data_IF_794544943902
#
_entry.id   IF_794544943902
#
_cell.length_a   1.000
_cell.length_b   1.000
_cell.length_c   1.000
_cell.angle_alpha   90.00
_cell.angle_beta   90.00
_cell.angle_gamma   90.00
#
_symmetry.space_group_name_H-M   'P 1'
#
loop_
_entity.id
_entity.type
_entity.pdbx_description
1 polymer ?
#
# COMPACT_ATOMS: atom_id res chain seq x y z
N UNK A 1 -18.97 -25.99 47.67
CA UNK A 1 -19.80 -25.35 46.34
C UNK A 1 -18.99 -24.28 45.92
N UNK A 2 -18.13 -24.31 44.46
CA UNK A 2 -18.33 -23.79 43.14
C UNK A 2 -18.45 -21.94 43.64
N UNK A 3 -17.86 -21.87 42.71
CA UNK A 3 -17.42 -21.39 41.35
C UNK A 3 -16.28 -20.50 41.25
N UNK A 4 -15.27 -20.95 40.95
CA UNK A 4 -13.58 -20.42 39.71
C UNK A 4 -14.70 -19.38 38.89
N UNK A 5 -13.96 -18.17 38.96
CA UNK A 5 -14.18 -17.60 37.54
C UNK A 5 -12.71 -17.16 36.66
N UNK A 6 -12.54 -17.66 35.66
CA UNK A 6 -11.71 -17.63 35.17
C UNK A 6 -10.92 -16.18 34.95
N UNK A 7 -9.64 -15.66 35.99
CA UNK A 7 -9.18 -15.00 35.10
C UNK A 7 -7.97 -14.92 34.16
N UNK A 8 -8.32 -15.28 32.50
CA UNK A 8 -8.05 -15.77 31.59
C UNK A 8 -7.09 -14.39 31.04
N UNK A 9 -5.60 -14.48 31.82
CA UNK A 9 -4.46 -14.58 30.71
C UNK A 9 -4.64 -13.29 29.58
N UNK A 10 -4.67 -12.34 30.47
CA UNK A 10 -3.64 -10.80 29.15
C UNK A 10 -2.58 -10.64 29.38
N UNK A 11 -1.78 -11.87 29.20
CA UNK A 11 -0.68 -12.12 28.85
C UNK A 11 0.19 -12.02 27.90
N UNK A 12 1.26 -11.18 27.38
CA UNK A 12 2.27 -11.63 26.21
C UNK A 12 1.05 -11.49 24.57
N UNK A 13 1.82 -10.72 24.33
CA UNK A 13 1.90 -10.33 22.73
C UNK A 13 3.18 -9.18 23.19
N UNK A 14 3.99 -9.25 23.89
CA UNK A 14 5.09 -8.18 23.88
C UNK A 14 6.76 -8.99 23.88
N UNK A 15 6.59 -9.68 22.70
CA UNK A 15 7.47 -10.55 22.42
C UNK A 15 7.79 -9.75 20.87
N UNK A 16 9.00 -8.91 20.59
CA UNK A 16 10.33 -8.47 19.48
C UNK A 16 10.36 -7.47 19.30
N UNK A 17 10.44 -6.07 19.90
CA UNK A 17 11.33 -5.13 19.73
C UNK A 17 12.84 -5.80 19.28
N UNK A 18 12.92 -6.72 17.60
CA UNK A 18 14.04 -6.67 16.95
C UNK A 18 14.39 -5.40 15.91
N UNK A 19 15.73 -4.78 17.02
CA UNK A 19 16.12 -3.56 16.48
C UNK A 19 16.39 -4.17 15.11
N UNK A 20 15.34 -4.17 14.19
CA UNK A 20 15.89 -4.04 12.69
C UNK A 20 16.46 -2.58 12.58
N UNK A 21 17.52 -3.38 11.36
CA UNK A 21 18.76 -2.39 11.54
C UNK A 21 18.84 -1.89 10.50
N UNK A 22 18.77 -0.38 10.25
CA UNK A 22 18.18 0.23 8.80
C UNK A 22 19.30 -1.12 7.99
N UNK A 23 18.43 -1.06 7.06
CA UNK A 23 19.35 -1.58 5.90
C UNK A 23 19.47 -0.92 4.68
N UNK A 24 20.81 -1.15 4.03
CA UNK A 24 21.06 -0.53 2.87
C UNK A 24 20.49 -0.75 1.66
N UNK A 25 20.02 0.16 0.82
CA UNK A 25 19.48 -0.17 -0.75
C UNK A 25 20.27 -1.26 -1.07
N UNK A 26 21.85 -1.15 -0.94
CA UNK A 26 22.67 -1.70 -1.51
C UNK A 26 23.18 -3.19 -0.86
N UNK A 27 22.51 -3.65 -0.47
CA UNK A 27 22.55 -4.89 0.34
C UNK A 27 21.74 -5.97 -0.06
N UNK A 28 23.00 -7.09 -0.35
CA UNK A 28 21.88 -8.15 -1.13
C UNK A 28 21.08 -8.35 -0.04
N UNK A 29 19.45 -8.87 -0.37
CA UNK A 29 18.22 -9.51 0.68
C UNK A 29 18.01 -10.68 -0.12
N UNK A 30 17.37 -11.44 0.33
CA UNK A 30 16.74 -12.82 0.53
C UNK A 30 15.62 -12.73 0.02
N UNK A 31 15.31 -13.10 -1.40
CA UNK A 31 13.85 -12.77 -2.07
C UNK A 31 13.51 -14.06 -2.64
N UNK A 32 12.33 -14.26 -3.03
CA UNK A 32 11.69 -15.43 -3.75
C UNK A 32 10.73 -14.43 -5.07
N UNK A 33 11.60 -14.61 -6.45
CA UNK A 33 11.31 -14.39 -7.31
C UNK A 33 10.67 -15.24 -8.00
N UNK A 34 9.00 -14.44 -8.67
CA UNK A 34 8.41 -15.45 -9.61
C UNK A 34 8.53 -14.50 -10.98
N UNK A 35 8.95 -15.21 -11.89
CA UNK A 35 9.05 -15.09 -13.17
C UNK A 35 7.83 -14.93 -14.12
N UNK A 36 8.08 -14.34 -15.63
CA UNK A 36 6.57 -14.07 -16.17
C UNK A 36 6.29 -15.55 -16.57
N UNK A 37 7.24 -16.74 -16.54
CA UNK A 37 6.90 -17.92 -17.42
C UNK A 37 6.60 -18.92 -15.85
N UNK A 38 6.20 -18.24 -14.94
CA UNK A 38 5.94 -19.05 -13.67
C UNK A 38 6.86 -19.53 -12.92
N UNK A 39 8.07 -20.03 -13.57
CA UNK A 39 9.51 -19.96 -12.70
C UNK A 39 9.44 -19.35 -11.14
N UNK A 40 9.56 -20.47 -9.98
CA UNK A 40 9.85 -19.53 -8.89
C UNK A 40 11.57 -19.66 -8.62
N UNK A 41 12.55 -18.71 -8.36
CA UNK A 41 13.52 -18.98 -7.37
C UNK A 41 14.09 -18.10 -6.28
N UNK A 42 14.33 -19.26 -5.31
CA UNK A 42 14.92 -18.14 -4.49
C UNK A 42 16.63 -17.38 -4.51
N UNK A 43 16.39 -16.21 -4.08
CA UNK A 43 17.81 -15.51 -4.62
C UNK A 43 18.13 -14.78 -3.66
N UNK A 44 19.32 -14.04 -3.54
CA UNK A 44 19.78 -12.82 -2.83
C UNK A 44 19.93 -11.61 -3.87
N UNK A 45 18.76 -10.74 -3.76
CA UNK A 45 18.72 -9.36 -4.67
C UNK A 45 19.10 -7.98 -3.97
N UNK A 46 19.12 -6.87 -4.59
CA UNK A 46 19.93 -5.72 -4.58
C UNK A 46 18.66 -4.99 -5.13
N UNK A 47 18.90 -3.55 -4.68
CA UNK A 47 17.89 -2.66 -5.47
C UNK A 47 15.97 -2.77 -5.56
N UNK A 48 15.86 -3.77 -4.30
CA UNK A 48 14.48 -3.66 -3.10
C UNK A 48 14.79 -2.53 -2.70
N UNK A 49 13.29 -2.26 -3.18
CA UNK A 49 12.69 -1.35 -2.32
C UNK A 49 11.75 -1.61 -1.53
N UNK A 50 11.70 -0.64 0.22
CA UNK A 50 11.04 -1.79 1.27
C UNK A 50 10.10 -0.52 1.78
N UNK A 51 8.91 -0.67 1.56
CA UNK A 51 7.66 0.10 2.21
C UNK A 51 7.72 -0.51 3.61
N UNK A 52 8.53 0.23 4.50
CA UNK A 52 8.52 0.13 5.62
C UNK A 52 9.83 0.64 6.61
N UNK A 53 9.84 1.38 7.84
CA UNK A 53 10.63 1.56 8.76
C UNK A 53 11.67 2.75 8.59
N UNK A 54 11.56 4.25 8.85
CA UNK A 54 12.21 5.27 8.32
C UNK A 54 12.67 5.86 7.51
N UNK A 55 11.49 6.44 6.55
CA UNK A 55 12.01 6.82 4.91
C UNK A 55 11.10 6.18 4.04
N UNK A 56 9.96 6.84 3.96
CA UNK A 56 9.61 7.56 2.81
C UNK A 56 9.64 8.84 2.56
N UNK A 57 10.46 9.11 1.44
CA UNK A 57 10.99 10.66 1.23
C UNK A 57 10.63 10.47 0.03
N UNK A 58 9.86 10.45 -1.17
CA UNK A 58 10.36 10.58 -2.45
C UNK A 58 8.46 11.03 -3.23
N UNK A 59 8.43 11.96 -4.16
CA UNK A 59 7.50 11.79 -4.87
C UNK A 59 7.67 10.48 -5.62
N UNK A 60 6.59 9.76 -5.21
CA UNK A 60 6.13 8.81 -6.70
C UNK A 60 5.71 9.49 -7.41
N UNK A 61 5.69 10.39 -8.80
CA UNK A 61 4.86 11.09 -9.66
C UNK A 61 4.27 9.35 -10.67
N UNK A 62 2.92 9.66 -11.23
CA UNK A 62 2.31 9.23 -11.74
C UNK A 62 2.78 9.26 -13.53
N UNK A 63 4.57 9.53 -13.03
CA UNK A 63 5.24 10.06 -14.58
C UNK A 63 6.04 9.09 -14.86
N UNK A 64 6.34 9.01 -16.10
CA UNK A 64 7.23 7.94 -16.97
C UNK A 64 8.49 8.15 -16.52
N UNK A 65 8.60 8.57 -15.35
CA UNK A 65 10.28 9.01 -14.88
C UNK A 65 10.81 8.22 -13.70
N UNK A 66 12.16 8.38 -13.72
CA UNK A 66 13.08 7.59 -13.17
C UNK A 66 12.64 7.18 -11.41
N UNK A 67 11.96 7.76 -11.29
CA UNK A 67 11.39 7.66 -9.65
C UNK A 67 9.80 7.16 -9.27
N UNK A 68 9.74 6.18 -10.07
CA UNK A 68 8.66 5.48 -9.93
C UNK A 68 8.73 3.98 -9.92
N UNK A 69 7.95 3.25 -8.74
CA UNK A 69 7.73 1.56 -8.39
C UNK A 69 8.20 0.84 -9.61
N UNK A 70 9.27 1.56 -9.90
CA UNK A 70 9.74 0.45 -11.16
C UNK A 70 9.21 0.68 -12.20
N UNK A 71 10.16 1.73 -13.12
CA UNK A 71 10.05 2.11 -14.60
C UNK A 71 9.87 0.28 -15.54
N UNK A 72 9.21 0.20 -16.25
CA UNK A 72 10.07 -1.06 -17.15
C UNK A 72 11.70 -1.26 -17.77
N UNK A 73 12.09 -0.24 -17.42
CA UNK A 73 13.63 0.19 -17.80
C UNK A 73 14.40 -0.76 -16.29
N UNK A 74 14.10 -0.37 -15.28
CA UNK A 74 14.53 -1.37 -14.13
C UNK A 74 15.46 -2.76 -14.50
N UNK A 75 16.21 -3.09 -13.79
CA UNK A 75 17.07 -4.14 -13.78
C UNK A 75 17.70 -4.05 -12.61
N UNK A 76 17.55 -5.57 -12.04
CA UNK A 76 17.55 -5.73 -10.75
C UNK A 76 19.26 -6.51 -10.82
N UNK A 77 19.37 -6.55 -10.02
CA UNK A 77 21.00 -7.09 -9.55
C UNK A 77 20.69 -8.37 -8.45
N UNK A 78 21.39 -9.62 -8.81
CA UNK A 78 20.51 -10.80 -7.90
C UNK A 78 21.65 -11.55 -8.00
N UNK A 79 21.94 -12.61 -6.61
CA UNK A 79 22.69 -13.54 -7.12
C UNK A 79 22.40 -15.01 -6.33
N UNK A 80 22.37 -16.18 -6.89
CA UNK A 80 21.71 -17.38 -6.15
C UNK A 80 22.32 -17.60 -4.65
N UNK A 81 23.80 -17.73 -4.38
CA UNK A 81 24.04 -17.52 -3.18
C UNK A 81 24.96 -16.15 -3.03
N UNK A 82 25.52 -16.27 -1.47
CA UNK A 82 26.30 -15.15 -1.11
C UNK A 82 27.75 -14.92 -1.68
N UNK A 83 28.36 -16.43 -2.45
CA UNK A 83 29.57 -16.48 -2.99
C UNK A 83 29.69 -16.27 -4.92
N UNK A 84 28.74 -16.38 -5.26
CA UNK A 84 28.03 -16.51 -7.02
C UNK A 84 28.44 -14.99 -6.99
N UNK A 85 28.53 -14.93 -8.48
CA UNK A 85 28.67 -13.85 -9.30
C UNK A 85 27.26 -12.92 -9.72
N UNK A 86 27.15 -12.03 -9.70
CA UNK A 86 26.26 -10.88 -9.88
C UNK A 86 25.29 -11.04 -11.15
N UNK A 87 24.16 -11.88 -11.18
CA UNK A 87 23.32 -11.81 -12.19
C UNK A 87 22.46 -10.10 -12.31
N UNK A 88 21.61 -10.14 -13.68
CA UNK A 88 20.53 -9.18 -13.85
C UNK A 88 19.34 -9.48 -14.18
N UNK A 89 18.43 -9.23 -14.22
CA UNK A 89 17.02 -9.49 -14.58
C UNK A 89 16.76 -8.60 -14.60
N UNK A 90 15.66 -8.37 -15.73
CA UNK A 90 14.58 -7.11 -16.17
C UNK A 90 13.49 -7.22 -15.79
N UNK A 91 12.82 -5.74 -15.56
CA UNK A 91 11.73 -5.56 -15.31
C UNK A 91 10.50 -6.58 -15.96
N UNK A 92 11.07 -6.66 -17.18
CA UNK A 92 9.64 -7.53 -18.09
C UNK A 92 10.07 -8.81 -17.39
N UNK A 93 10.64 -9.72 -17.20
CA UNK A 93 11.08 -10.91 -16.59
C UNK A 93 10.54 -11.08 -15.52
N UNK A 94 10.36 -10.28 -14.50
CA UNK A 94 10.29 -10.06 -12.87
C UNK A 94 8.19 -9.91 -13.11
N UNK A 95 7.86 -11.05 -12.33
CA UNK A 95 5.90 -11.02 -12.29
C UNK A 95 6.20 -10.55 -10.70
N UNK A 96 6.48 -11.08 -10.03
CA UNK A 96 6.31 -11.27 -8.73
C UNK A 96 7.46 -10.79 -8.05
N UNK A 97 7.98 -10.50 -6.63
CA UNK A 97 8.81 -10.39 -5.50
C UNK A 97 8.61 -11.04 -4.32
N UNK A 98 8.76 -11.57 -3.64
CA UNK A 98 8.87 -11.91 -2.00
C UNK A 98 9.87 -11.64 -1.08
N UNK A 99 9.47 -10.29 -0.50
CA UNK A 99 11.33 -10.33 0.13
C UNK A 99 10.99 -10.67 1.45
N UNK A 100 11.72 -11.83 1.90
CA UNK A 100 12.51 -12.17 3.00
C UNK A 100 12.75 -11.74 4.22
N UNK A 101 12.20 -12.23 5.43
CA UNK A 101 13.25 -11.79 6.39
C UNK A 101 14.14 -13.35 6.76
N UNK A 102 15.27 -13.46 7.99
CA UNK A 102 16.15 -13.84 8.55
C UNK A 102 15.90 -15.18 8.59
N UNK A 103 14.54 -15.40 8.99
CA UNK A 103 13.46 -16.78 9.68
C UNK A 103 13.02 -17.01 8.30
N UNK A 104 13.10 -16.72 7.27
CA UNK A 104 12.23 -17.24 5.87
C UNK A 104 10.72 -16.65 5.39
N UNK A 105 10.08 -15.86 6.84
CA UNK A 105 8.98 -15.09 7.05
C UNK A 105 9.30 -13.64 5.62
N UNK A 106 7.59 -14.02 5.15
CA UNK A 106 7.70 -12.74 3.85
C UNK A 106 7.44 -11.53 5.19
N UNK A 107 8.42 -10.51 4.41
CA UNK A 107 8.41 -8.61 4.98
C UNK A 107 7.70 -8.23 4.56
N UNK A 108 7.64 -8.05 2.86
CA UNK A 108 6.81 -7.27 2.01
C UNK A 108 6.80 -8.34 0.36
N UNK A 109 5.55 -8.31 -0.11
CA UNK A 109 5.44 -9.11 -1.52
C UNK A 109 5.35 -7.46 -2.44
N UNK A 110 5.73 -7.79 -3.85
CA UNK A 110 5.52 -7.02 -4.98
C UNK A 110 4.63 -7.75 -6.33
N UNK A 111 4.49 -6.92 -6.71
CA UNK A 111 3.47 -8.05 -7.85
C UNK A 111 3.77 -6.85 -9.13
N UNK A 112 4.06 -7.42 -10.19
CA UNK A 112 3.85 -6.06 -11.59
C UNK A 112 2.01 -6.24 -12.52
N UNK A 113 1.59 -5.61 -11.97
CA UNK A 113 0.25 -4.60 -12.26
C UNK A 113 0.26 -4.08 -13.44
N UNK A 114 -0.79 -4.70 -14.33
CA UNK A 114 -1.61 -3.81 -15.25
C UNK A 114 -2.86 -3.12 -14.90
N UNK A 115 -2.83 -1.54 -15.20
CA UNK A 115 -3.37 -0.72 -14.57
C UNK A 115 -4.73 -0.36 -15.08
N UNK A 116 -5.68 -0.36 -14.58
CA UNK A 116 -6.98 0.27 -15.42
C UNK A 116 -7.61 1.32 -14.60
N UNK A 117 -8.00 2.58 -15.13
CA UNK A 117 -8.49 3.55 -14.38
C UNK A 117 -9.67 3.75 -14.95
N UNK A 118 -10.55 4.73 -14.20
CA UNK A 118 -11.91 5.27 -14.68
C UNK A 118 -11.49 6.72 -15.48
N UNK A 119 -12.38 6.81 -16.57
CA UNK A 119 -12.21 7.97 -17.75
C UNK A 119 -13.19 9.09 -17.21
N UNK A 120 -13.45 10.19 -17.98
CA UNK A 120 -14.39 10.67 -17.27
C UNK A 120 -16.14 10.52 -17.07
N UNK A 121 -16.15 9.68 -18.20
CA UNK A 121 -17.47 8.75 -18.61
C UNK A 121 -17.79 7.55 -17.50
N UNK A 122 -16.66 7.14 -16.44
CA UNK A 122 -16.84 6.32 -15.72
C UNK A 122 -16.59 4.49 -16.37
N UNK A 123 -16.10 5.09 -17.36
CA UNK A 123 -15.45 3.61 -18.58
C UNK A 123 -14.11 3.53 -17.72
N UNK A 124 -14.09 2.09 -17.64
CA UNK A 124 -12.57 1.23 -17.42
C UNK A 124 -12.10 1.85 -19.05
N UNK A 125 -10.65 2.63 -18.50
CA UNK A 125 -9.49 2.46 -19.33
C UNK A 125 -8.16 1.88 -18.92
N UNK A 126 -7.33 1.56 -19.86
CA UNK A 126 -6.10 1.23 -19.59
C UNK A 126 -5.09 2.35 -19.37
N UNK A 127 -4.39 2.57 -18.12
CA UNK A 127 -3.34 3.08 -18.34
C UNK A 127 -2.10 2.71 -19.05
N UNK A 128 -1.39 3.64 -19.82
CA UNK A 128 -0.34 3.01 -20.62
C UNK A 128 0.94 2.92 -19.75
N UNK A 129 0.57 2.26 -18.70
CA UNK A 129 1.73 1.79 -17.70
C UNK A 129 1.51 0.60 -17.01
N UNK A 130 2.34 -0.34 -16.86
CA UNK A 130 2.80 -1.25 -15.65
C UNK A 130 3.66 -1.01 -14.49
N UNK A 131 3.44 -1.24 -13.51
CA UNK A 131 4.05 -0.78 -12.49
C UNK A 131 3.88 -1.88 -11.63
N UNK A 132 5.29 -2.09 -10.79
CA UNK A 132 5.57 -3.09 -9.90
C UNK A 132 5.74 -2.52 -8.54
N UNK A 133 4.26 -2.93 -8.09
CA UNK A 133 3.73 -2.19 -7.06
C UNK A 133 3.85 -3.27 -5.50
N UNK A 134 4.32 -2.38 -4.33
CA UNK A 134 4.00 -3.56 -2.79
C UNK A 134 2.57 -4.02 -2.65
N UNK A 135 2.34 -4.86 -2.38
CA UNK A 135 1.09 -5.08 -1.14
C UNK A 135 1.00 -4.60 0.15
N UNK A 136 -0.07 -3.92 -0.02
CA UNK A 136 -0.18 -3.14 1.10
C UNK A 136 -1.16 -4.14 2.38
N UNK A 137 -1.94 -4.81 1.61
CA UNK A 137 -3.25 -5.66 2.31
C UNK A 137 -3.54 -6.87 1.34
N UNK A 138 -3.31 -8.14 1.86
CA UNK A 138 -3.67 -9.19 1.15
C UNK A 138 -4.83 -9.96 1.91
N UNK A 139 -6.09 -10.13 1.26
CA UNK A 139 -7.18 -10.49 1.30
C UNK A 139 -7.97 -10.63 -0.16
N UNK A 140 -9.40 -10.82 0.21
CA UNK A 140 -10.27 -11.14 -1.17
C UNK A 140 -10.11 -10.29 -2.49
N UNK A 141 -9.94 -9.37 -1.94
CA UNK A 141 -9.40 -7.82 -3.30
C UNK A 141 -8.13 -7.42 -2.25
N UNK A 142 -7.24 -7.88 -2.86
CA UNK A 142 -5.52 -7.01 -2.57
C UNK A 142 -5.89 -5.41 -2.73
N UNK A 143 -5.11 -4.79 -1.84
CA UNK A 143 -4.36 -3.38 -2.33
C UNK A 143 -3.19 -3.40 -2.16
N UNK A 144 -2.73 -2.97 -3.37
CA UNK A 144 -1.60 -2.63 -3.80
C UNK A 144 -1.41 -0.90 -3.55
N UNK A 145 -0.03 -0.26 -3.18
CA UNK A 145 0.65 0.88 -3.18
C UNK A 145 1.10 1.60 -2.93
N UNK A 146 1.47 3.11 -2.31
CA UNK A 146 2.52 3.64 -2.46
C UNK A 146 2.26 5.25 -1.76
N UNK A 147 2.82 5.90 -0.56
CA UNK A 147 2.29 6.98 0.16
C UNK A 147 2.77 7.95 -1.09
N UNK A 148 2.45 8.99 -1.42
CA UNK A 148 2.70 10.03 -2.20
C UNK A 148 3.24 10.81 -1.42
N UNK A 149 4.34 11.93 -1.36
CA UNK A 149 4.74 13.11 -0.52
C UNK A 149 4.72 14.30 -1.47
N UNK A 150 4.35 15.44 -1.14
CA UNK A 150 4.52 17.03 -1.43
C UNK A 150 5.85 17.49 -1.26
N UNK A 151 6.83 17.61 -1.40
CA UNK A 151 7.85 18.44 -1.52
C UNK A 151 8.02 19.68 -1.99
N UNK A 152 8.54 20.88 -1.40
CA UNK A 152 8.33 21.88 -1.21
C UNK A 152 9.80 22.19 -2.02
N UNK A 153 10.17 23.14 -3.15
CA UNK A 153 10.95 23.54 -4.00
C UNK A 153 12.42 22.18 -3.97
N UNK A 154 11.66 20.95 -4.37
CA UNK A 154 11.94 20.01 -4.79
C UNK A 154 13.03 19.44 -3.94
N UNK A 155 13.29 19.79 -2.33
CA UNK A 155 14.22 19.72 -1.61
C UNK A 155 13.53 18.25 -0.44
N UNK A 156 14.11 17.28 -0.80
CA UNK A 156 13.65 15.88 -0.25
C UNK A 156 13.42 15.76 1.30
N UNK A 157 14.36 16.88 1.61
CA UNK A 157 14.17 17.06 3.34
C UNK A 157 12.92 17.60 3.83
N UNK A 158 12.50 18.83 2.80
CA UNK A 158 11.39 19.10 3.12
C UNK A 158 9.90 18.35 2.58
N UNK A 159 10.47 17.13 1.92
CA UNK A 159 8.70 16.61 1.94
C UNK A 159 7.72 16.06 2.91
N UNK A 160 6.19 16.42 3.03
CA UNK A 160 5.58 15.77 3.48
C UNK A 160 4.32 14.97 3.27
N UNK A 161 4.01 13.99 3.80
CA UNK A 161 3.12 12.88 3.35
C UNK A 161 1.84 14.02 3.00
N UNK A 162 1.21 13.31 1.81
CA UNK A 162 0.28 14.04 1.11
C UNK A 162 -0.97 13.15 1.82
N UNK A 163 -0.74 11.77 0.95
CA UNK A 163 -1.84 10.60 0.73
C UNK A 163 -1.71 9.69 0.57
N UNK A 164 -1.70 8.43 0.43
CA UNK A 164 -1.36 6.99 -0.06
C UNK A 164 -2.13 6.54 -1.11
N UNK A 165 -1.45 6.40 -2.87
CA UNK A 165 -2.16 6.39 -3.88
C UNK A 165 -2.36 4.86 -3.98
N UNK A 166 -3.67 3.73 -4.20
CA UNK A 166 -3.82 2.73 -4.15
C UNK A 166 -4.37 1.82 -4.96
N UNK A 167 -4.52 0.99 -5.45
CA UNK A 167 -4.34 -0.10 -6.45
C UNK A 167 -5.37 -1.23 -5.95
N UNK A 168 -6.57 -1.78 -6.52
CA UNK A 168 -7.49 -2.60 -5.98
C UNK A 168 -7.33 -3.68 -7.04
N UNK A 169 -7.06 -4.83 -6.56
CA UNK A 169 -6.85 -6.39 -7.90
C UNK A 169 -7.73 -7.37 -6.98
N UNK A 170 -8.45 -8.15 -7.25
CA UNK A 170 -8.88 -9.65 -7.17
C UNK A 170 -7.46 -10.18 -7.62
N UNK A 171 -7.95 -11.68 -6.88
CA UNK A 171 -6.65 -12.83 -7.44
C UNK A 171 -6.45 -13.13 -8.86
N UNK A 172 -7.58 -13.48 -9.27
CA UNK A 172 -7.70 -13.95 -10.35
C UNK A 172 -7.98 -12.59 -11.75
N UNK A 173 -8.01 -11.58 -11.01
CA UNK A 173 -8.21 -10.38 -12.18
C UNK A 173 -6.78 -10.06 -13.08
N UNK A 174 -6.82 -10.12 -14.47
CA UNK A 174 -5.83 -9.33 -14.94
C UNK A 174 -5.26 -8.19 -15.03
N UNK A 175 -6.11 -7.46 -14.29
CA UNK A 175 -5.96 -5.83 -13.78
C UNK A 175 -5.99 -5.39 -12.49
N UNK A 176 -5.32 -4.23 -11.93
CA UNK A 176 -5.39 -3.52 -10.90
C UNK A 176 -6.34 -2.49 -11.22
N UNK A 177 -7.37 -2.09 -10.10
CA UNK A 177 -7.89 -1.01 -10.44
C UNK A 177 -7.44 0.11 -9.60
N UNK A 178 -7.72 1.33 -10.25
CA UNK A 178 -7.05 2.74 -9.62
C UNK A 178 -8.27 3.46 -9.12
N UNK A 179 -8.87 3.21 -7.81
CA UNK A 179 -9.99 4.01 -7.55
C UNK A 179 -10.22 5.59 -7.46
N UNK A 180 -8.81 5.87 -7.54
CA UNK A 180 -8.52 7.29 -7.81
C UNK A 180 -6.97 8.07 -7.68
N UNK A 181 -7.06 8.72 -9.24
CA UNK A 181 -6.16 9.41 -9.89
C UNK A 181 -5.71 10.93 -9.69
N UNK A 182 -4.50 11.21 -8.92
CA UNK A 182 -4.52 12.05 -8.53
C UNK A 182 -3.87 13.33 -9.90
N UNK A 183 -3.64 12.53 -10.93
CA UNK A 183 -3.41 13.37 -11.97
C UNK A 183 -4.45 13.94 -13.07
N UNK A 184 -5.54 13.33 -12.81
CA UNK A 184 -6.87 13.53 -12.86
C UNK A 184 -7.65 14.13 -12.11
N UNK A 185 -7.57 14.43 -10.69
CA UNK A 185 -8.26 15.75 -9.71
C UNK A 185 -7.52 17.18 -9.98
N UNK A 186 -8.27 17.66 -11.04
CA UNK A 186 -8.16 19.12 -11.05
C UNK A 186 -8.95 19.84 -9.90
N UNK A 187 -8.56 20.61 -9.24
CA UNK A 187 -8.97 21.68 -8.85
C UNK A 187 -10.51 21.72 -8.60
N UNK A 188 -11.16 21.44 -9.14
CA UNK A 188 -12.71 22.01 -9.46
C UNK A 188 -13.66 21.23 -9.58
N UNK A 189 -13.06 19.06 -9.85
CA UNK A 189 -13.71 18.27 -9.87
C UNK A 189 -13.98 17.49 -8.52
N UNK A 190 -14.46 17.97 -7.62
CA UNK A 190 -14.37 17.28 -6.35
C UNK A 190 -15.78 15.97 -6.45
N UNK A 191 -16.85 16.45 -6.94
CA UNK A 191 -17.67 15.37 -7.22
C UNK A 191 -17.49 14.13 -7.54
N UNK A 192 -16.61 14.31 -8.97
CA UNK A 192 -16.41 12.69 -9.83
C UNK A 192 -15.39 12.28 -9.03
N UNK A 193 -14.44 12.76 -7.85
CA UNK A 193 -13.79 11.61 -7.03
C UNK A 193 -14.51 11.08 -6.29
N UNK A 194 -15.94 11.33 -5.60
CA UNK A 194 -16.33 10.30 -4.74
C UNK A 194 -17.24 9.52 -5.93
N UNK A 195 -17.60 9.38 -7.04
CA UNK A 195 -18.12 9.14 -7.97
C UNK A 195 -17.07 7.55 -8.96
N UNK A 196 -16.06 8.84 -9.06
CA UNK A 196 -14.74 7.43 -9.25
C UNK A 196 -14.61 6.66 -7.78
N UNK A 197 -14.30 6.76 -7.25
CA UNK A 197 -13.99 6.14 -5.63
C UNK A 197 -15.07 4.86 -5.86
N UNK A 198 -16.31 4.87 -5.49
CA UNK A 198 -17.38 4.32 -5.49
C UNK A 198 -17.14 3.03 -6.75
N UNK A 199 -17.03 3.99 -7.99
CA UNK A 199 -16.90 3.28 -9.04
C UNK A 199 -15.68 2.06 -9.15
N UNK A 200 -14.51 2.68 -8.46
CA UNK A 200 -13.64 1.73 -8.55
C UNK A 200 -13.48 0.34 -7.21
N UNK A 201 -14.22 0.72 -6.50
CA UNK A 201 -14.37 -0.70 -5.26
C UNK A 201 -15.72 -1.35 -6.01
N UNK A 202 -16.93 -0.68 -6.78
CA UNK A 202 -17.57 -1.50 -7.63
C UNK A 202 -17.24 -2.23 -8.47
N UNK A 203 -16.36 -2.03 -9.29
CA UNK A 203 -15.38 -2.57 -10.14
C UNK A 203 -14.53 -3.83 -9.82
N UNK A 204 -13.73 -3.69 -8.50
CA UNK A 204 -13.00 -4.56 -7.80
C UNK A 204 -14.19 -5.80 -7.27
N UNK A 205 -15.17 -5.13 -6.64
CA UNK A 205 -15.94 -5.96 -5.65
C UNK A 205 -16.65 -6.80 -6.71
N UNK A 206 -17.01 -6.74 -8.08
CA UNK A 206 -17.79 -7.49 -9.09
C UNK A 206 -19.32 -7.68 -8.82
N UNK A 207 -19.71 -8.12 -9.12
CA UNK A 207 -21.17 -8.68 -9.13
C UNK A 207 -22.09 -8.98 -7.88
N UNK A 208 -20.99 -8.64 -6.89
CA UNK A 208 -21.60 -8.96 -5.21
C UNK A 208 -22.89 -7.94 -4.79
N UNK A 209 -23.85 -7.77 -4.63
CA UNK A 209 -24.96 -7.76 -4.50
C UNK A 209 -25.19 -6.70 -2.75
N UNK A 210 -24.47 -7.54 -2.04
CA UNK A 210 -24.65 -7.11 -0.63
C UNK A 210 -23.53 -5.92 -0.85
N UNK A 211 -22.48 -6.20 -0.99
CA UNK A 211 -21.54 -4.95 -1.45
C UNK A 211 -21.77 -3.65 -2.19
N UNK A 212 -22.72 -3.96 -3.21
CA UNK A 212 -23.17 -3.02 -3.84
C UNK A 212 -24.02 -1.78 -3.17
N UNK A 213 -24.40 -2.84 -2.33
CA UNK A 213 -26.19 -1.83 -1.48
C UNK A 213 -24.84 -1.54 -0.73
N UNK A 214 -23.73 -1.83 0.15
CA UNK A 214 -23.71 -1.09 1.10
C UNK A 214 -22.06 -0.40 0.72
N UNK A 215 -21.78 -0.44 -0.81
CA UNK A 215 -21.58 1.21 -1.68
C UNK A 215 -22.09 2.22 -1.48
N UNK A 216 -24.14 1.89 -2.21
CA UNK A 216 -24.90 2.83 -2.44
C UNK A 216 -25.08 3.55 -1.18
N UNK A 217 -25.21 2.88 0.42
CA UNK A 217 -24.83 3.47 1.50
C UNK A 217 -23.78 4.77 1.50
N UNK A 218 -22.76 3.83 1.56
CA UNK A 218 -21.60 4.94 1.53
C UNK A 218 -21.70 6.11 0.33
N UNK A 219 -21.74 6.04 -0.52
CA UNK A 219 -21.77 6.77 -2.04
C UNK A 219 -23.15 8.10 -1.40
N UNK A 220 -24.07 7.64 -0.92
CA UNK A 220 -24.91 8.54 -0.18
C UNK A 220 -24.38 9.64 1.09
N UNK A 221 -23.54 9.11 2.18
CA UNK A 221 -22.74 9.43 2.50
C UNK A 221 -21.77 10.58 2.01
N UNK A 222 -20.84 10.20 1.29
CA UNK A 222 -20.13 10.89 0.08
C UNK A 222 -21.00 12.14 0.12
N UNK A 223 -21.70 11.85 -0.65
CA UNK A 223 -22.47 12.98 -1.84
C UNK A 223 -22.73 13.87 -0.87
N UNK A 224 -23.03 13.69 0.72
CA UNK A 224 -23.76 14.60 1.94
C UNK A 224 -22.51 15.55 2.63
N UNK A 225 -21.62 14.36 3.15
CA UNK A 225 -20.34 15.02 3.84
C UNK A 225 -18.93 15.72 3.22
N UNK A 226 -19.00 14.75 1.31
CA UNK A 226 -17.46 15.36 0.97
C UNK A 226 -16.44 13.85 1.02
N UNK A 227 -16.56 13.61 -0.11
CA UNK A 227 -14.76 12.36 -0.09
C UNK A 227 -13.74 12.78 0.97
N UNK A 228 -13.08 13.72 1.27
CA UNK A 228 -12.15 14.33 1.39
C UNK A 228 -12.56 14.84 3.55
N UNK A 229 -13.99 15.09 3.51
CA UNK A 229 -14.28 15.36 5.16
C UNK A 229 -14.87 13.75 5.60
N UNK A 230 -15.47 12.98 4.71
CA UNK A 230 -16.07 11.60 5.23
C UNK A 230 -14.22 10.64 5.51
N UNK A 231 -13.16 10.60 4.89
CA UNK A 231 -11.95 9.96 4.63
C UNK A 231 -11.37 10.46 6.09
N UNK A 232 -11.21 11.55 6.16
CA UNK A 232 -10.45 12.50 7.31
C UNK A 232 -11.61 12.72 8.59
N UNK A 233 -12.32 11.96 8.87
CA UNK A 233 -13.49 12.13 9.59
C UNK A 233 -12.76 11.49 10.82
N UNK A 234 -12.75 12.03 12.25
CA UNK A 234 -11.71 11.44 13.52
C UNK A 234 -10.34 11.44 13.23
N UNK A 235 -9.87 12.13 11.99
CA UNK A 235 -8.30 12.20 11.97
C UNK A 235 -7.54 13.34 12.61
N UNK A 236 -8.32 14.65 13.00
CA UNK A 236 -7.73 15.07 13.88
C UNK A 236 -7.47 14.69 15.73
N UNK A 237 -8.51 14.44 15.79
CA UNK A 237 -8.59 13.58 17.29
C UNK A 237 -7.74 11.90 16.79
N UNK A 238 -7.50 11.36 16.09
CA UNK A 238 -6.64 10.29 15.89
C UNK A 238 -5.00 11.05 16.32
N UNK A 239 -5.04 12.27 15.03
CA UNK A 239 -3.63 12.73 15.39
C UNK A 239 -2.89 13.88 16.48
N UNK A 240 -4.14 13.68 17.05
CA UNK A 240 -3.58 14.84 18.68
C UNK A 240 -3.49 13.04 19.59
N UNK A 241 -4.06 12.26 19.22
CA UNK A 241 -3.68 11.00 19.88
C UNK A 241 -2.23 10.18 19.84
N UNK A 242 -2.23 10.19 18.55
CA UNK A 242 -0.46 10.21 18.27
C UNK A 242 0.88 10.69 18.45
N UNK A 243 0.22 12.16 18.60
CA UNK A 243 1.14 13.55 19.26
C UNK A 243 1.39 13.14 20.75
N UNK A 244 0.52 13.06 21.21
CA UNK A 244 0.47 12.42 22.53
C UNK A 244 1.30 11.41 23.03
N UNK A 245 0.77 9.81 22.52
CA UNK A 245 1.62 9.17 22.38
C UNK A 245 3.44 9.17 22.27
N UNK A 246 3.39 10.25 21.03
CA UNK A 246 5.04 10.41 20.68
C UNK A 246 5.47 11.16 21.92
N UNK A 247 4.62 12.08 22.61
CA UNK A 247 5.50 12.91 23.88
C UNK A 247 5.22 11.98 24.77
N UNK A 248 4.67 11.29 25.26
CA UNK A 248 4.88 9.83 26.69
C UNK A 248 6.05 9.50 26.13
N UNK A 249 6.18 8.59 24.62
CA UNK A 249 6.92 7.85 24.56
C UNK A 249 8.59 8.40 24.47
N UNK A 250 8.85 9.61 24.58
CA UNK A 250 9.60 10.47 24.46
C UNK A 250 10.52 10.35 22.97
N UNK A 251 9.37 10.06 21.46
CA UNK A 251 9.84 9.74 20.52
C UNK A 251 10.31 11.25 19.92
N UNK A 252 11.39 11.32 19.42
CA UNK A 252 12.34 12.46 19.02
C UNK A 252 12.78 12.83 17.45
N UNK A 253 12.78 13.83 16.89
CA UNK A 253 13.67 14.20 15.86
C UNK A 253 12.79 12.81 14.31
N UNK A 254 14.08 12.39 13.97
CA UNK A 254 13.41 11.82 12.71
C UNK A 254 12.74 10.55 12.62
N UNK A 255 12.44 10.28 13.95
CA UNK A 255 12.06 9.13 14.37
C UNK A 255 10.31 9.07 14.73
N UNK A 256 10.32 10.65 15.44
CA UNK A 256 8.80 11.15 15.61
C UNK A 256 8.34 11.65 14.01
N UNK A 257 8.91 11.70 13.37
CA UNK A 257 8.95 12.45 11.68
C UNK A 257 8.10 11.09 11.31
N UNK A 258 8.62 9.77 11.33
CA UNK A 258 8.46 8.74 11.05
C UNK A 258 7.48 8.01 11.57
N UNK A 259 6.93 8.24 13.21
CA UNK A 259 6.05 7.43 13.79
C UNK A 259 4.94 8.40 13.27
N UNK A 260 4.52 9.59 12.97
CA UNK A 260 3.67 10.45 12.57
C UNK A 260 3.17 10.14 11.46
N UNK A 261 4.13 10.08 10.74
CA UNK A 261 3.95 9.57 8.95
C UNK A 261 3.05 8.41 9.15
N UNK A 262 4.03 7.63 9.38
CA UNK A 262 3.38 5.86 9.77
C UNK A 262 1.49 5.92 10.23
N UNK A 263 1.28 6.78 11.23
CA UNK A 263 0.21 6.96 11.76
C UNK A 263 -0.75 7.52 10.81
N UNK A 264 -0.33 8.44 10.00
CA UNK A 264 -1.18 9.60 9.13
C UNK A 264 -1.39 7.78 7.85
N UNK A 265 -0.38 7.27 7.32
CA UNK A 265 -0.64 6.07 6.62
C UNK A 265 -1.74 4.83 7.14
N UNK A 266 -1.24 4.93 8.10
CA UNK A 266 -2.11 3.58 8.77
C UNK A 266 -3.42 4.44 9.13
N UNK A 267 -4.24 5.17 9.02
CA UNK A 267 -5.46 5.89 9.26
C UNK A 267 -5.81 6.12 7.96
N UNK A 268 -5.62 6.64 7.04
CA UNK A 268 -5.84 6.42 5.56
C UNK A 268 -5.99 4.98 4.95
N UNK A 269 -5.31 3.60 5.52
CA UNK A 269 -4.95 2.35 4.85
C UNK A 269 -6.44 1.33 5.81
N UNK A 270 -6.60 2.10 7.43
CA UNK A 270 -7.31 1.65 7.73
C UNK A 270 -8.76 1.50 7.05
N UNK A 271 -9.36 3.36 6.47
CA UNK A 271 -10.30 3.23 6.10
C UNK A 271 -10.69 2.59 4.78
N UNK A 272 -9.98 1.99 3.79
CA UNK A 272 -9.90 0.89 2.71
C UNK A 272 -9.60 0.14 2.78
N UNK A 273 -9.13 -0.32 3.76
CA UNK A 273 -9.36 -1.58 4.21
C UNK A 273 -10.68 -2.40 5.13
N UNK A 274 -11.23 -1.06 5.80
CA UNK A 274 -12.84 -1.33 6.17
C UNK A 274 -13.80 -1.67 5.53
N UNK A 275 -13.53 -0.91 4.15
CA UNK A 275 -14.38 -1.25 2.87
C UNK A 275 -14.15 -2.48 2.35
N UNK A 276 -12.74 -2.92 2.24
CA UNK A 276 -13.01 -4.24 1.35
C UNK A 276 -12.83 -5.34 2.90
N UNK A 277 -12.96 -4.78 4.10
CA UNK A 277 -13.62 -6.01 5.12
C UNK A 277 -15.57 -6.31 5.07
N UNK A 278 -16.27 -5.12 4.23
CA UNK A 278 -17.12 -5.30 4.14
C UNK A 278 -17.41 -6.21 2.63
N UNK A 279 -16.50 -6.18 2.15
CA UNK A 279 -16.53 -7.18 0.75
C UNK A 279 -16.28 -8.39 1.52
N UNK A 280 -15.61 -8.62 2.28
CA UNK A 280 -15.48 -10.30 2.71
C UNK A 280 -16.84 -10.75 3.47
N UNK A 281 -16.48 -10.23 4.39
CA UNK A 281 -18.03 -10.42 5.00
C UNK A 281 -19.31 -10.92 4.35
N UNK A 282 -19.34 -10.38 3.05
CA UNK A 282 -20.97 -10.12 2.55
C UNK A 282 -20.78 -10.83 1.55
N UNK A 283 -19.43 -11.19 0.72
CA UNK A 283 -19.21 -12.41 -0.40
C UNK A 283 -17.79 -13.15 -0.41
N UNK A 284 -18.55 -14.72 -0.02
CA UNK A 284 -18.10 -15.26 -0.10
C UNK A 284 -17.48 -15.95 -1.15
N UNK A 285 -17.39 -15.42 -2.15
CA UNK A 285 -16.72 -15.63 -3.38
C UNK A 285 -15.69 -14.43 -4.05
#
# INVERSE_FOLDING_TARGET
>A
MKKIYYLGVAFVIFSSFNAQKTRNENDFIPVEITRENGEVENVLMKGIYFPKTKRFQGMVAQSNTKHSIYSTDVVFEYKISSSDEVKKITFNEVKKIKVKDKYDDEIVGYEKLKILELDSKMNLVHKNYVAMLPILYEGKINIYGYDHYLCYNQNESSCSYNTTLLYLKKENDPYAIMPFDLDRVGILNFREVDDRFIAGFRQAGGKCSNFSQYLDQLYKKLDTEGFYATLRKGYPEYMKKMRETANNDNIKGKERKNFIVKAKHDFIMNYYINIIGEYEKNCPY
#
